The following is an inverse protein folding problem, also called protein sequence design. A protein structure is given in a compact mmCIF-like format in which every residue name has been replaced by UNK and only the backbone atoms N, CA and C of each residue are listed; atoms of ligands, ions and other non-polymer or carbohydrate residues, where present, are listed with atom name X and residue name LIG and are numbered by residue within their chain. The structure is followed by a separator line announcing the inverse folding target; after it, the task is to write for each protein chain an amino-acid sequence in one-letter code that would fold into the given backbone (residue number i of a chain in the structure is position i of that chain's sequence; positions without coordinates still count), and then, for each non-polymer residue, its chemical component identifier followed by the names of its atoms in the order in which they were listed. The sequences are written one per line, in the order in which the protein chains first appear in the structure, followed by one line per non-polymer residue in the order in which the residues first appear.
data_IF_810488073867
#
_entry.id   IF_810488073867
#
_cell.length_a   1.000
_cell.length_b   1.000
_cell.length_c   1.000
_cell.angle_alpha   90.00
_cell.angle_beta   90.00
_cell.angle_gamma   90.00
#
_symmetry.space_group_name_H-M   'P 1'
#
loop_
_entity.id
_entity.type
_entity.pdbx_description
1 polymer ?
#
# COMPACT_ATOMS: atom_id res chain seq x y z
N UNK A 1 -4.97 2.87 -6.32
CA UNK A 1 -5.92 1.96 -6.94
C UNK A 1 -4.90 0.68 -6.86
N UNK A 2 -5.46 -0.45 -7.17
CA UNK A 2 -4.94 -1.74 -8.01
C UNK A 2 -4.86 -1.15 -9.03
N UNK A 3 -4.01 -2.41 -9.59
CA UNK A 3 -3.63 -2.01 -11.21
C UNK A 3 -5.16 -2.87 -12.50
N UNK A 4 -5.86 -1.98 -13.23
CA UNK A 4 -6.78 -2.26 -13.94
C UNK A 4 -8.20 -1.19 -13.29
N UNK A 5 -7.81 -0.88 -11.94
CA UNK A 5 -9.03 0.04 -11.45
C UNK A 5 -8.56 1.08 -11.01
N UNK A 6 -9.58 2.12 -11.84
CA UNK A 6 -9.70 3.53 -12.22
C UNK A 6 -10.31 3.99 -10.52
N UNK A 7 -11.57 3.45 -10.36
CA UNK A 7 -11.76 4.34 -9.06
C UNK A 7 -12.55 3.19 -8.05
N UNK A 8 -12.05 4.00 -7.00
CA UNK A 8 -12.47 3.30 -5.78
C UNK A 8 -14.01 2.40 -5.73
N UNK A 9 -14.96 2.96 -5.74
CA UNK A 9 -16.10 2.50 -5.66
C UNK A 9 -16.68 2.13 -6.95
N UNK A 10 -16.11 2.00 -8.24
CA UNK A 10 -16.45 1.10 -9.27
C UNK A 10 -16.49 -0.39 -8.84
N UNK A 11 -17.83 -1.35 -9.19
CA UNK A 11 -17.92 -2.56 -8.95
C UNK A 11 -18.26 -3.13 -10.57
N UNK A 12 -18.42 -2.45 -11.35
CA UNK A 12 -18.74 -3.16 -12.61
C UNK A 12 -17.61 -3.28 -13.06
N UNK A 13 -16.22 -3.06 -12.59
CA UNK A 13 -14.74 -3.68 -13.19
C UNK A 13 -14.38 -4.83 -12.02
N UNK A 14 -14.74 -6.00 -12.00
CA UNK A 14 -14.34 -7.02 -11.33
C UNK A 14 -13.15 -7.14 -11.67
N UNK A 15 -12.15 -7.28 -9.90
CA UNK A 15 -10.66 -7.36 -10.00
C UNK A 15 -10.49 -8.73 -9.23
N UNK A 16 -9.48 -9.73 -9.76
CA UNK A 16 -9.08 -10.67 -9.08
C UNK A 16 -8.64 -10.35 -7.68
N UNK A 17 -8.84 -10.80 -6.67
CA UNK A 17 -8.38 -10.53 -5.17
C UNK A 17 -7.63 -12.06 -4.78
N UNK A 18 -6.48 -11.52 -4.89
CA UNK A 18 -5.57 -12.85 -4.15
C UNK A 18 -4.05 -12.30 -3.16
N UNK A 19 -4.26 -12.17 -2.01
CA UNK A 19 -2.87 -11.63 -1.50
C UNK A 19 -1.45 -12.18 -2.10
N UNK A 20 -1.98 -13.86 -2.04
CA UNK A 20 -0.84 -14.39 -2.44
C UNK A 20 -0.23 -14.43 -3.93
N UNK A 21 -0.83 -14.53 -4.77
CA UNK A 21 -0.66 -13.73 -6.16
C UNK A 21 -0.20 -12.08 -6.10
N UNK A 22 -0.78 -11.51 -4.98
CA UNK A 22 -0.36 -9.79 -4.90
C UNK A 22 1.07 -10.03 -4.38
N UNK A 23 1.41 -10.70 -3.43
CA UNK A 23 2.71 -10.67 -2.91
C UNK A 23 4.00 -10.96 -3.32
N UNK A 24 3.64 -12.29 -4.49
CA UNK A 24 4.56 -12.65 -5.60
C UNK A 24 4.42 -11.76 -6.98
N UNK A 25 3.59 -10.68 -6.74
CA UNK A 25 4.12 -10.00 -8.17
C UNK A 25 5.59 -9.19 -8.16
N UNK A 26 6.29 -8.88 -9.48
CA UNK A 26 6.98 -8.23 -9.42
C UNK A 26 6.87 -7.09 -9.47
N UNK A 27 7.74 -6.08 -9.04
CA UNK A 27 8.06 -4.73 -8.57
C UNK A 27 8.35 -3.82 -9.63
N UNK A 28 8.42 -4.08 -10.93
CA UNK A 28 8.52 -3.53 -12.71
C UNK A 28 8.21 -2.24 -12.63
N UNK A 29 8.59 -0.87 -12.40
CA UNK A 29 8.73 0.85 -12.64
C UNK A 29 6.63 0.98 -11.78
N UNK A 30 6.74 0.01 -10.26
CA UNK A 30 5.58 0.67 -9.41
C UNK A 30 5.94 -0.55 -8.50
N UNK A 31 5.44 -0.26 -7.28
CA UNK A 31 5.45 -0.60 -5.77
C UNK A 31 4.27 -1.49 -6.47
N UNK A 32 4.39 -2.71 -5.51
CA UNK A 32 2.98 -3.87 -5.29
C UNK A 32 1.67 -3.34 -5.61
N UNK A 33 0.49 -3.45 -6.63
CA UNK A 33 -0.28 -2.90 -6.75
C UNK A 33 -1.37 -3.74 -7.73
N UNK A 34 -1.20 -5.18 -8.00
CA UNK A 34 -1.92 -6.22 -8.76
C UNK A 34 -2.96 -6.88 -7.87
N UNK A 35 -3.74 -7.87 -8.42
CA UNK A 35 -4.75 -8.68 -7.56
C UNK A 35 -5.28 -7.98 -6.63
N UNK A 36 -5.83 -7.47 -6.86
CA UNK A 36 -7.22 -6.43 -5.90
C UNK A 36 -6.44 -5.83 -4.79
N UNK A 37 -4.84 -5.72 -4.14
CA UNK A 37 -4.09 -5.08 -3.45
C UNK A 37 -3.31 -3.59 -3.78
N UNK A 38 -3.10 -2.88 -2.74
CA UNK A 38 -1.74 -2.10 -2.61
C UNK A 38 -0.86 -2.05 -1.79
N UNK A 39 0.34 -2.11 -1.69
CA UNK A 39 1.52 -2.27 -1.13
C UNK A 39 1.75 -1.27 -0.38
N UNK A 40 2.24 -0.94 0.76
CA UNK A 40 2.62 -0.25 1.71
C UNK A 40 3.78 -0.91 2.51
N UNK A 41 4.38 0.61 2.96
CA UNK A 41 5.93 -0.18 4.31
C UNK A 41 5.36 0.38 5.40
N UNK A 42 5.81 -0.28 6.34
CA UNK A 42 6.00 0.15 7.81
C UNK A 42 6.36 1.64 8.05
N UNK A 43 7.07 1.99 7.44
CA UNK A 43 8.50 3.33 7.49
C UNK A 43 8.71 4.37 6.25
N UNK A 44 8.62 5.63 6.56
CA UNK A 44 9.20 6.09 5.51
C UNK A 44 10.44 5.95 4.98
N UNK A 45 11.31 4.98 5.68
CA UNK A 45 13.03 4.86 5.12
C UNK A 45 12.71 3.58 4.29
N UNK A 46 11.94 2.84 4.32
CA UNK A 46 11.57 1.52 3.71
C UNK A 46 10.88 1.71 2.75
N UNK A 47 9.82 2.25 2.49
CA UNK A 47 9.04 3.47 1.33
C UNK A 47 10.32 3.78 0.36
N UNK A 48 10.70 4.51 1.02
CA UNK A 48 12.21 5.41 0.32
C UNK A 48 13.38 4.68 -0.47
N UNK A 49 13.53 3.52 0.62
CA UNK A 49 14.55 2.23 -0.19
C UNK A 49 13.81 1.64 -1.54
N UNK A 50 12.86 1.18 -0.90
CA UNK A 50 11.41 0.95 -1.85
C UNK A 50 11.28 1.77 -3.59
N UNK A 51 11.15 2.70 -3.29
CA UNK A 51 11.36 4.19 -4.13
C UNK A 51 12.69 4.23 -5.21
N UNK A 52 13.14 4.26 -4.50
CA UNK A 52 14.93 4.32 -5.20
C UNK A 52 14.97 3.32 -6.17
N UNK A 53 14.50 1.90 -5.80
CA UNK A 53 14.84 0.39 -6.39
C UNK A 53 14.27 0.46 -7.16
N UNK A 54 13.29 1.21 -7.85
CA UNK A 54 12.15 0.42 -8.28
C UNK A 54 11.44 1.77 -9.31
N UNK A 55 11.89 2.62 -8.70
CA UNK A 55 11.32 4.00 -9.48
C UNK A 55 12.75 5.04 -10.09
N UNK A 56 14.01 4.61 -9.84
CA UNK A 56 15.09 5.40 -10.01
C UNK A 56 15.01 6.04 -11.16
N UNK A 57 14.11 5.29 -12.20
CA UNK A 57 13.83 6.13 -14.02
C UNK A 57 13.24 7.32 -13.67
N UNK A 58 12.45 7.80 -12.26
CA UNK A 58 11.65 9.12 -12.65
C UNK A 58 12.37 10.37 -11.57
N UNK A 59 12.15 11.37 -12.43
CA UNK A 59 12.46 12.48 -11.88
C UNK A 59 11.98 13.01 -10.94
N UNK A 60 11.16 12.63 -10.76
CA UNK A 60 10.17 12.85 -9.35
C UNK A 60 9.05 12.27 -9.11
N UNK A 61 9.17 11.47 -7.61
CA UNK A 61 7.93 10.56 -7.26
C UNK A 61 7.25 10.75 -5.96
N UNK A 62 6.33 10.17 -5.83
CA UNK A 62 5.71 10.53 -4.19
C UNK A 62 5.72 9.56 -3.17
N UNK A 63 6.11 9.72 -2.21
CA UNK A 63 6.10 8.60 -1.01
C UNK A 63 4.71 8.94 -0.20
N UNK A 64 3.17 8.38 -0.33
CA UNK A 64 2.16 8.46 0.62
C UNK A 64 1.91 8.25 1.37
N UNK A 65 1.93 9.24 2.96
CA UNK A 65 1.26 8.89 4.33
C UNK A 65 0.01 8.21 4.11
N UNK A 66 -0.22 7.32 4.68
CA UNK A 66 -1.92 6.78 4.69
C UNK A 66 -2.14 5.84 6.10
N UNK A 67 -2.76 6.35 6.69
CA UNK A 67 -3.62 5.36 8.05
C UNK A 67 -3.57 4.45 7.82
N UNK A 68 -3.40 4.03 9.15
CA UNK A 68 -3.92 2.54 9.67
C UNK A 68 -5.40 2.49 9.41
N UNK A 69 -6.19 0.88 8.69
CA UNK A 69 -7.32 0.85 9.24
C UNK A 69 -7.76 -1.13 8.56
N UNK A 70 -9.23 -1.02 8.90
CA UNK A 70 -9.11 -2.76 8.80
C UNK A 70 -9.38 -2.99 7.14
N UNK A 71 -9.00 -2.40 6.20
CA UNK A 71 -8.62 -2.89 5.33
C UNK A 71 -7.30 -3.13 4.35
N UNK A 72 -6.29 -2.97 5.78
CA UNK A 72 -5.16 -2.97 5.66
C UNK A 72 -4.52 -4.42 6.26
N UNK A 73 -3.92 -5.59 5.17
CA UNK A 73 -3.79 -6.74 6.14
C UNK A 73 -1.65 -6.93 6.44
N UNK A 74 -1.14 -6.97 7.35
CA UNK A 74 0.79 -7.55 7.49
C UNK A 74 0.62 -8.74 6.44
N UNK A 75 1.46 -8.95 5.20
CA UNK A 75 1.47 -9.49 4.69
C UNK A 75 2.24 -11.32 5.49
N UNK A 76 3.07 -10.53 6.10
CA UNK A 76 3.73 -11.83 7.13
C UNK A 76 2.92 -12.60 7.92
N UNK A 77 2.05 -11.78 8.54
CA UNK A 77 1.32 -12.43 9.21
C UNK A 77 -0.17 -13.04 9.04
N UNK A 78 -0.28 -13.34 7.99
CA UNK A 78 -1.36 -13.79 7.06
C UNK A 78 -0.89 -14.91 6.21
N UNK A 79 0.24 -14.60 5.57
CA UNK A 79 0.93 -15.48 4.82
C UNK A 79 1.70 -16.39 5.50
N UNK A 80 2.46 -16.27 6.89
CA UNK A 80 3.54 -16.97 7.60
C UNK A 80 4.81 -17.12 7.09
N UNK A 81 5.04 -18.24 7.25
CA UNK A 81 5.99 -19.11 6.27
C UNK A 81 6.24 -19.28 4.39
N UNK A 82 5.35 -18.97 4.27
CA UNK A 82 4.47 -18.52 2.38
C UNK A 82 4.99 -17.33 2.01
N UNK A 83 5.42 -16.08 3.60
CA UNK A 83 5.26 -14.83 2.86
C UNK A 83 6.59 -14.88 1.75
N UNK A 84 6.67 -14.58 0.29
CA UNK A 84 7.22 -14.58 -0.59
C UNK A 84 8.97 -13.62 -0.56
N UNK A 85 8.63 -12.44 0.94
CA UNK A 85 9.49 -11.32 0.50
C UNK A 85 9.41 -10.70 2.15
N UNK A 86 9.73 -11.86 3.39
CA UNK A 86 9.32 -11.55 4.49
C UNK A 86 10.20 -10.35 5.07
N UNK A 87 11.25 -9.61 4.45
CA UNK A 87 12.25 -8.99 4.71
C UNK A 87 11.53 -7.55 4.44
N UNK A 88 10.56 -7.37 3.42
CA UNK A 88 10.12 -5.96 3.21
C UNK A 88 8.87 -5.55 4.33
N UNK A 89 8.25 -6.41 5.15
CA UNK A 89 7.46 -6.42 6.34
C UNK A 89 6.34 -5.30 5.11
N UNK A 90 6.03 -6.29 4.35
CA UNK A 90 4.82 -5.30 3.62
C UNK A 90 3.03 -5.41 4.69
N UNK A 91 2.72 -4.60 4.36
CA UNK A 91 1.53 -3.96 4.86
C UNK A 91 0.54 -3.48 3.13
N UNK A 92 -0.51 -4.55 2.97
CA UNK A 92 -0.97 -4.28 1.72
C UNK A 92 -2.58 -4.06 1.95
N UNK A 93 -3.18 -3.22 1.06
CA UNK A 93 -4.98 -2.44 1.09
C UNK A 93 -5.80 -3.35 0.12
N UNK A 94 -6.69 -4.16 0.82
CA UNK A 94 -7.60 -4.57 -0.15
C UNK A 94 -8.49 -3.77 -0.66
N UNK A 95 -8.62 -3.94 -1.92
CA UNK A 95 -9.28 -2.92 -2.89
C UNK A 95 -8.50 -1.65 -2.89
N UNK A 96 -7.52 -1.21 -2.34
CA UNK A 96 -6.85 -0.23 -2.07
C UNK A 96 -7.12 0.72 -1.10
N UNK A 97 -6.02 2.03 -1.78
CA UNK A 97 -6.44 2.59 -0.20
C UNK A 97 -7.34 4.01 -1.15
N UNK A 98 -8.82 4.25 -0.56
CA UNK A 98 -9.42 5.54 -0.52
C UNK A 98 -8.83 6.74 -0.42
N UNK A 99 -8.82 7.76 -1.20
CA UNK A 99 -8.18 9.48 -0.70
C UNK A 99 -8.23 9.92 0.54
N UNK A 100 -9.63 9.36 1.20
CA UNK A 100 -9.63 10.29 2.83
C UNK A 100 -9.16 9.12 3.75
N UNK A 101 -8.11 8.40 3.63
CA UNK A 101 -7.15 7.63 4.26
C UNK A 101 -6.06 8.30 4.35
N UNK A 102 -5.58 8.90 2.64
CA UNK A 102 -3.96 8.89 2.79
C UNK A 102 -4.12 10.34 3.26
N UNK A 103 -3.37 10.62 4.73
CA UNK A 103 -2.71 11.68 5.67
C UNK A 103 -2.00 12.90 4.72
N UNK A 104 -1.42 12.65 3.85
CA UNK A 104 -0.26 13.13 3.03
C UNK A 104 0.92 12.40 2.38
N UNK A 105 1.30 13.84 1.69
CA UNK A 105 2.13 12.95 0.93
C UNK A 105 3.63 14.18 1.08
N UNK A 106 4.80 13.26 0.99
CA UNK A 106 6.10 13.68 0.60
C UNK A 106 6.29 13.53 -0.87
N UNK A 107 6.79 14.43 -1.52
CA UNK A 107 7.38 14.73 -2.85
C UNK A 107 9.20 14.09 -3.24
N UNK A 108 9.52 13.05 -3.39
CA UNK A 108 10.65 12.99 -3.82
C UNK A 108 11.29 13.38 -5.42
N UNK A 109 12.47 14.00 -5.12
CA UNK A 109 13.32 14.32 -6.75
C UNK A 109 14.42 13.92 -6.59
N UNK A 110 14.91 13.52 -7.68
CA UNK A 110 15.91 12.77 -7.89
C UNK A 110 16.17 12.03 -7.41
N UNK A 111 15.62 11.36 -6.40
CA UNK A 111 15.76 10.36 -5.19
C UNK A 111 15.96 11.33 -3.71
N UNK A 112 15.79 12.33 -3.91
CA UNK A 112 16.21 13.09 -2.15
C UNK A 112 14.70 13.58 -1.95
N UNK A 113 13.90 13.18 -0.35
CA UNK A 113 12.66 13.31 -0.39
C UNK A 113 12.94 15.40 0.29
N UNK A 114 11.75 15.87 -0.20
CA UNK A 114 11.37 17.05 -0.11
C UNK A 114 10.58 16.92 1.35
N UNK A 115 11.44 17.49 2.39
CA UNK A 115 10.68 17.41 3.95
C UNK A 115 9.57 17.71 4.23
N UNK A 116 9.21 18.76 3.02
CA UNK A 116 7.73 19.37 3.29
C UNK A 116 6.86 18.13 3.18
N UNK A 117 5.61 17.72 4.35
CA UNK A 117 4.49 17.30 4.03
C UNK A 117 3.19 17.91 3.79
N UNK A 118 2.73 18.53 2.73
CA UNK A 118 1.50 18.36 2.20
C UNK A 118 1.00 17.65 2.60
N UNK A 119 -0.09 18.29 3.67
CA UNK A 119 -1.97 17.43 4.36
C UNK A 119 -2.42 17.39 2.91
N UNK A 120 -3.04 16.44 3.29
CA UNK A 120 -4.38 15.79 2.52
C UNK A 120 -5.57 16.41 3.15
N UNK A 121 -6.41 17.49 2.42
CA UNK A 121 -7.87 18.24 3.15
C UNK A 121 -8.26 17.67 3.26
N UNK A 122 -8.80 16.64 2.85
CA UNK A 122 -9.59 15.14 2.95
C UNK A 122 -9.84 13.92 3.38
N UNK A 123 -8.53 14.01 4.37
CA UNK A 123 -8.14 13.16 5.42
C UNK A 123 -9.10 13.45 6.68
N UNK A 124 -9.87 11.83 6.76
CA UNK A 124 -10.70 12.22 8.08
C UNK A 124 -10.60 11.81 9.20
N UNK A 125 -9.24 12.65 10.10
CA UNK A 125 -8.00 12.58 10.85
C UNK A 125 -9.15 11.62 12.07
N UNK A 126 -10.35 12.09 12.48
CA UNK A 126 -11.33 11.59 13.68
C UNK A 126 -11.60 10.29 13.86
N UNK A 127 -12.45 9.74 11.87
CA UNK A 127 -12.68 8.60 11.62
C UNK A 127 -11.13 7.31 11.81
N UNK A 128 -10.20 8.17 10.87
CA UNK A 128 -8.80 7.30 11.26
C UNK A 128 -7.74 6.97 12.47
N UNK A 129 -7.72 7.89 13.28
CA UNK A 129 -7.53 8.04 14.41
C UNK A 129 -7.20 6.92 15.32
N UNK A 130 -8.18 6.20 15.80
CA UNK A 130 -8.61 5.09 16.47
C UNK A 130 -8.95 3.45 15.42
N UNK A 131 -8.30 3.48 13.97
CA UNK A 131 -8.72 2.65 13.42
C UNK A 131 -6.81 1.63 12.94
N UNK A 132 -6.93 0.41 13.18
CA UNK A 132 -6.08 -0.39 13.46
C UNK A 132 -6.14 -1.37 11.79
N UNK A 133 -4.56 -2.19 11.55
CA UNK A 133 -4.78 -3.49 11.18
C UNK A 133 -5.69 -4.64 11.83
N UNK A 134 -6.40 -5.06 10.66
CA UNK A 134 -7.24 -6.52 11.62
C UNK A 134 -6.47 -7.45 12.13
N UNK A 135 -6.58 -7.96 12.50
CA UNK A 135 -5.72 -9.13 13.22
C UNK A 135 -5.71 -10.10 12.22
N UNK A 136 -4.60 -10.76 11.94
CA UNK A 136 -3.88 -11.81 10.78
C UNK A 136 -5.41 -12.69 10.71
N UNK A 137 -6.17 -13.18 11.97
CA UNK A 137 -7.09 -14.11 11.70
C UNK A 137 -8.31 -13.70 10.81
N UNK A 138 -8.45 -12.61 10.62
CA UNK A 138 -9.13 -11.88 9.66
C UNK A 138 -9.17 -12.25 7.95
N UNK A 139 -7.71 -11.80 7.80
CA UNK A 139 -6.75 -12.38 6.07
C UNK A 139 -6.48 -13.82 6.07
N UNK A 140 -6.86 -14.49 6.83
CA UNK A 140 -6.04 -16.23 7.01
C UNK A 140 -7.30 -16.80 5.77
N UNK A 141 -8.77 -16.66 5.31
CA UNK A 141 -9.22 -16.58 4.43
C UNK A 141 -9.40 -16.35 3.17
N UNK A 142 -8.37 -15.07 2.97
CA UNK A 142 -8.16 -14.19 2.09
C UNK A 142 -6.82 -14.14 1.85
N UNK A 143 -5.92 -15.11 2.18
CA UNK A 143 -4.60 -15.44 1.71
C UNK A 143 -4.32 -15.83 0.54
N UNK A 144 -5.47 -16.57 -0.23
CA UNK A 144 -5.16 -16.91 -1.68
C UNK A 144 -5.29 -18.26 -1.79
#
# INVERSE_FOLDING_TARGET
MPRGHNEYFDRGTQMNINLYDHARGTQTGFVRYDDGYVSTSLSLRSAHLAGQSILSGYSTYYIYVIATAPNMFNVNDVLGVYSPHPYEQEVSALGGIPYSQIYGWYRVNFGVIDERLPRNREYRDRHYRNLNIPPAEDGYTLAG
#
